data_IF_460534485652
#
_entry.id   IF_460534485652
#
_cell.length_a   1.000
_cell.length_b   1.000
_cell.length_c   1.000
_cell.angle_alpha   90.00
_cell.angle_beta   90.00
_cell.angle_gamma   90.00
#
_symmetry.space_group_name_H-M   'P 1'
#
loop_
_entity.id
_entity.type
_entity.pdbx_description
1 polymer ?
#
# COMPACT_ATOMS: atom_id res chain seq x y z
N UNK A 1 -8.00 -58.65 4.01
CA UNK A 1 -8.98 -57.28 3.28
C UNK A 1 -8.99 -56.01 3.91
N UNK A 2 -8.98 -55.51 2.64
CA UNK A 2 -8.16 -53.95 2.94
C UNK A 2 -9.48 -53.25 2.74
N UNK A 3 -9.85 -52.26 3.54
CA UNK A 3 -10.81 -51.32 3.36
C UNK A 3 -10.47 -50.21 2.53
N UNK A 4 -10.99 -50.53 1.42
CA UNK A 4 -11.40 -49.43 0.42
C UNK A 4 -11.72 -48.10 1.08
N UNK A 5 -11.13 -47.25 1.28
CA UNK A 5 -11.90 -45.78 1.78
C UNK A 5 -12.35 -45.10 0.51
N UNK A 6 -13.54 -44.80 0.39
CA UNK A 6 -13.78 -43.72 -0.67
C UNK A 6 -13.67 -42.91 -0.17
N UNK A 7 -12.65 -41.72 -1.29
CA UNK A 7 -12.46 -40.68 -1.49
C UNK A 7 -13.77 -39.53 -1.30
N UNK A 8 -14.93 -40.31 -1.42
CA UNK A 8 -16.08 -39.12 -1.41
C UNK A 8 -16.59 -39.18 0.47
N UNK A 9 -15.57 -40.10 1.20
CA UNK A 9 -15.97 -40.02 2.52
C UNK A 9 -15.23 -39.37 3.32
N UNK A 10 -14.06 -39.09 2.91
CA UNK A 10 -12.96 -38.44 3.38
C UNK A 10 -13.43 -36.62 2.31
N UNK A 11 -13.86 -36.59 1.63
CA UNK A 11 -14.46 -35.36 0.86
C UNK A 11 -15.73 -34.57 2.02
N UNK A 12 -16.56 -35.58 2.46
CA UNK A 12 -17.59 -35.31 3.62
C UNK A 12 -16.97 -34.98 4.58
N UNK A 13 -15.75 -35.98 5.09
CA UNK A 13 -15.32 -35.34 6.10
C UNK A 13 -14.76 -34.35 6.63
N UNK A 14 -13.80 -33.56 5.12
CA UNK A 14 -13.61 -32.38 4.83
C UNK A 14 -14.60 -31.23 5.04
N UNK A 15 -15.74 -31.01 4.36
CA UNK A 15 -16.27 -30.27 4.50
C UNK A 15 -17.54 -30.44 5.53
N UNK A 16 -17.73 -31.12 6.36
CA UNK A 16 -18.27 -31.53 7.54
C UNK A 16 -17.41 -31.28 8.98
N UNK A 17 -15.84 -31.01 8.85
CA UNK A 17 -15.30 -29.90 9.90
C UNK A 17 -15.55 -28.93 9.55
N UNK A 18 -15.91 -28.40 10.73
CA UNK A 18 -15.81 -27.21 10.32
C UNK A 18 -13.80 -27.05 10.42
N UNK A 19 -13.36 -26.67 9.20
CA UNK A 19 -12.08 -26.78 9.63
C UNK A 19 -11.11 -25.79 10.62
N UNK A 20 -10.47 -26.31 11.88
CA UNK A 20 -10.23 -25.50 12.43
C UNK A 20 -9.80 -24.26 12.29
N UNK A 21 -10.47 -23.27 12.77
CA UNK A 21 -10.01 -22.18 12.03
C UNK A 21 -9.04 -21.67 12.01
N UNK A 22 -8.33 -21.36 10.97
CA UNK A 22 -6.86 -21.62 11.30
C UNK A 22 -6.89 -20.11 12.13
N UNK A 23 -5.94 -20.57 13.33
CA UNK A 23 -5.51 -19.41 13.94
C UNK A 23 -4.64 -18.30 13.33
N UNK A 24 -6.09 -17.22 12.55
CA UNK A 24 -5.13 -16.10 11.84
C UNK A 24 -3.98 -15.52 12.53
N UNK A 25 -2.99 -16.40 12.32
CA UNK A 25 -1.19 -16.11 12.46
C UNK A 25 -1.32 -14.74 12.40
N UNK A 26 -1.87 -13.48 13.04
CA UNK A 26 -2.12 -12.12 12.51
C UNK A 26 -2.22 -11.81 11.43
N UNK A 27 -1.95 -12.39 9.76
CA UNK A 27 -2.33 -12.44 9.00
C UNK A 27 -2.75 -11.48 8.20
N UNK A 28 -4.29 -10.96 8.54
CA UNK A 28 -5.32 -10.78 8.33
C UNK A 28 -5.35 -9.37 9.76
N UNK A 29 -4.29 -9.58 10.62
CA UNK A 29 -5.16 -8.40 11.47
C UNK A 29 -5.28 -6.44 11.02
N UNK A 30 -6.16 -6.22 11.49
CA UNK A 30 -6.68 -4.98 10.97
C UNK A 30 -7.10 -4.85 9.11
N UNK A 31 -7.84 -6.45 8.81
CA UNK A 31 -8.38 -5.84 7.62
C UNK A 31 -9.75 -5.41 7.55
N UNK A 32 -10.97 -5.74 8.62
CA UNK A 32 -11.68 -5.06 8.65
C UNK A 32 -12.02 -3.33 8.79
N UNK A 33 -10.57 -2.77 9.41
CA UNK A 33 -10.76 -1.60 9.32
C UNK A 33 -10.10 -0.64 8.09
N UNK A 34 -9.13 -1.21 7.71
CA UNK A 34 -8.38 -1.06 6.38
C UNK A 34 -9.58 -1.19 5.29
N UNK A 35 -10.51 -2.48 5.09
CA UNK A 35 -11.46 -2.12 4.35
C UNK A 35 -12.93 -2.08 4.64
N UNK A 36 -13.23 -1.01 5.53
CA UNK A 36 -13.92 0.16 6.25
C UNK A 36 -13.25 1.48 5.46
N UNK A 37 -12.59 1.72 5.47
CA UNK A 37 -11.57 2.87 5.07
C UNK A 37 -11.53 2.83 3.77
N UNK A 38 -11.58 2.00 3.45
CA UNK A 38 -11.06 1.34 1.85
C UNK A 38 -12.68 1.98 1.23
N UNK A 39 -13.84 1.32 1.58
CA UNK A 39 -15.11 1.75 1.01
C UNK A 39 -15.47 3.32 1.67
N UNK A 40 -14.86 4.03 2.34
CA UNK A 40 -15.17 5.04 2.72
C UNK A 40 -14.84 6.48 1.80
N UNK A 41 -14.22 5.68 1.15
CA UNK A 41 -13.05 6.70 -0.45
C UNK A 41 -13.78 5.86 -1.45
N UNK A 42 -14.88 5.21 -1.44
CA UNK A 42 -15.36 4.56 -2.79
C UNK A 42 -16.89 5.99 -2.51
N UNK A 43 -16.61 6.31 -4.18
CA UNK A 43 -17.46 8.05 -4.43
C UNK A 43 -19.16 7.29 -4.24
N UNK A 44 -19.59 6.26 -3.84
CA UNK A 44 -20.82 5.45 -3.69
C UNK A 44 -21.22 6.26 -2.24
N UNK A 45 -22.24 5.82 -1.81
CA UNK A 45 -23.48 6.53 -0.81
C UNK A 45 -23.54 5.22 -0.12
N UNK A 46 -22.72 4.56 0.63
CA UNK A 46 -22.37 3.76 1.62
C UNK A 46 -22.57 3.83 2.63
N UNK A 47 -23.64 3.34 3.08
CA UNK A 47 -23.69 3.48 5.15
C UNK A 47 -23.12 3.67 5.85
N UNK A 48 -22.99 4.32 6.86
CA UNK A 48 -21.93 4.04 8.09
C UNK A 48 -22.03 2.75 8.41
N UNK A 49 -21.08 1.86 9.04
CA UNK A 49 -20.68 0.56 9.72
C UNK A 49 -22.05 0.28 10.31
N UNK A 50 -22.26 1.16 11.12
CA UNK A 50 -23.73 1.26 12.72
C UNK A 50 -25.00 1.41 11.82
N UNK A 51 -24.90 2.09 10.31
CA UNK A 51 -26.30 2.64 9.77
C UNK A 51 -26.48 1.44 8.65
N UNK A 52 -26.11 0.27 8.97
CA UNK A 52 -26.50 -0.40 7.71
C UNK A 52 -25.77 -0.74 6.30
N UNK A 53 -24.73 -0.41 6.58
CA UNK A 53 -23.40 -0.43 5.49
C UNK A 53 -23.27 -2.37 5.29
N UNK A 54 -23.73 -3.78 6.34
CA UNK A 54 -23.80 -5.05 5.99
C UNK A 54 -24.84 -5.59 5.14
N UNK A 55 -26.13 -4.60 5.71
CA UNK A 55 -27.10 -4.95 4.94
C UNK A 55 -27.01 -4.79 3.02
N UNK A 56 -26.72 -3.38 2.88
CA UNK A 56 -26.38 -2.41 1.73
C UNK A 56 -25.43 -3.61 0.89
N UNK A 57 -24.00 -3.46 1.27
CA UNK A 57 -23.17 -4.29 1.23
C UNK A 57 -23.22 -5.93 0.67
N UNK A 58 -24.23 -6.64 1.40
CA UNK A 58 -25.00 -7.98 1.42
C UNK A 58 -25.95 -7.71 -0.38
N UNK A 59 -26.54 -6.80 -0.46
CA UNK A 59 -27.62 -6.65 -1.27
C UNK A 59 -26.76 -6.46 -2.72
N UNK A 60 -25.65 -5.30 -2.45
CA UNK A 60 -24.95 -5.14 -3.45
C UNK A 60 -23.93 -6.47 -3.85
N UNK A 61 -23.26 -7.12 -3.23
CA UNK A 61 -23.07 -8.48 -3.28
C UNK A 61 -22.89 -9.87 -3.58
N UNK A 62 -25.01 -9.80 -3.12
CA UNK A 62 -25.54 -11.22 -3.54
C UNK A 62 -25.33 -11.89 -2.50
N UNK A 63 -24.08 -11.16 -1.31
CA UNK A 63 -23.46 -12.20 -0.49
C UNK A 63 -24.51 -12.17 0.96
N UNK A 64 -24.38 -13.14 1.75
CA UNK A 64 -25.44 -12.96 3.03
C UNK A 64 -24.75 -12.32 3.87
N UNK A 65 -25.52 -11.07 4.48
CA UNK A 65 -25.46 -10.06 5.65
C UNK A 65 -24.29 -10.34 6.57
N UNK A 66 -24.65 -12.47 7.15
CA UNK A 66 -23.55 -12.49 8.38
C UNK A 66 -22.02 -12.93 7.13
N UNK A 67 -22.06 -13.18 6.15
CA UNK A 67 -20.80 -13.29 5.97
C UNK A 67 -20.07 -11.58 5.35
N UNK A 68 -20.37 -10.96 4.99
CA UNK A 68 -20.41 -9.42 5.34
C UNK A 68 -20.30 -8.79 6.26
N UNK A 69 -20.65 -9.29 7.47
CA UNK A 69 -20.35 -8.99 8.27
C UNK A 69 -19.06 -9.87 9.22
N UNK A 70 -18.67 -11.09 8.52
CA UNK A 70 -17.69 -11.40 8.97
C UNK A 70 -16.43 -10.25 8.71
N UNK A 71 -16.15 -10.03 6.89
CA UNK A 71 -15.23 -9.17 6.55
C UNK A 71 -15.49 -7.72 7.36
N UNK A 72 -15.87 -7.05 7.48
CA UNK A 72 -16.35 -5.94 8.21
C UNK A 72 -16.04 -5.38 9.99
N UNK A 73 -16.09 -6.67 10.41
CA UNK A 73 -15.88 -6.87 11.69
C UNK A 73 -14.78 -7.90 12.36
N UNK A 74 -14.85 -8.82 11.68
CA UNK A 74 -13.81 -9.59 12.34
C UNK A 74 -12.61 -9.64 11.70
N UNK A 75 -11.71 -9.20 10.76
CA UNK A 75 -10.45 -9.60 10.17
C UNK A 75 -10.57 -10.66 8.99
N UNK A 76 -11.69 -10.95 8.58
CA UNK A 76 -11.51 -12.45 7.82
C UNK A 76 -12.10 -11.83 6.65
N UNK A 77 -11.14 -11.65 5.84
CA UNK A 77 -11.45 -11.18 3.77
C UNK A 77 -12.45 -12.86 3.41
N UNK A 78 -12.50 -11.88 2.48
CA UNK A 78 -13.17 -13.11 1.49
C UNK A 78 -12.54 -13.49 1.24
N UNK A 79 -12.70 -15.20 1.36
CA UNK A 79 -11.91 -16.38 1.04
C UNK A 79 -11.25 -16.18 -0.72
N UNK A 80 -10.30 -16.36 -1.03
CA UNK A 80 -10.16 -17.14 -2.62
C UNK A 80 -9.93 -18.78 -2.61
N UNK A 81 -11.02 -19.14 -2.29
CA UNK A 81 -11.51 -20.18 -2.60
C UNK A 81 -11.59 -20.80 -4.03
N UNK A 82 -10.57 -21.75 -4.52
CA UNK A 82 -10.80 -22.74 -6.05
C UNK A 82 -11.57 -23.50 -6.16
N UNK A 83 -13.13 -22.93 -5.77
CA UNK A 83 -14.25 -23.11 -6.50
C UNK A 83 -14.69 -22.61 -7.40
N UNK A 84 -15.08 -22.96 -8.53
CA UNK A 84 -15.25 -21.91 -10.02
C UNK A 84 -16.68 -21.49 -9.52
N UNK A 85 -17.62 -21.40 -8.92
CA UNK A 85 -18.94 -21.16 -8.99
C UNK A 85 -19.79 -20.33 -8.64
N UNK A 86 -19.31 -19.54 -7.57
CA UNK A 86 -20.13 -18.67 -6.85
C UNK A 86 -19.67 -18.06 -5.88
N UNK A 87 -18.02 -17.82 -5.58
CA UNK A 87 -17.88 -17.10 -4.26
C UNK A 87 -16.54 -15.52 -4.74
N UNK A 88 -17.48 -14.30 -3.76
CA UNK A 88 -16.80 -13.29 -3.83
C UNK A 88 -15.27 -13.07 -3.64
N UNK A 89 -14.15 -13.40 -4.40
CA UNK A 89 -13.03 -13.47 -3.94
C UNK A 89 -12.60 -11.44 -3.76
N UNK A 90 -11.69 -11.60 -2.67
CA UNK A 90 -11.55 -10.18 -2.46
C UNK A 90 -10.92 -9.68 -3.39
N UNK A 91 -10.07 -9.81 -4.76
CA UNK A 91 -9.76 -9.40 -5.84
C UNK A 91 -10.98 -8.89 -6.46
N UNK A 92 -11.74 -9.37 -6.68
CA UNK A 92 -13.22 -9.28 -7.14
C UNK A 92 -14.38 -7.87 -6.57
N UNK A 93 -13.89 -8.18 -5.17
CA UNK A 93 -14.66 -7.09 -4.82
C UNK A 93 -14.15 -5.81 -4.70
N UNK A 94 -13.07 -5.80 -4.59
CA UNK A 94 -12.29 -4.53 -4.47
C UNK A 94 -11.77 -3.94 -6.53
N UNK A 95 -11.48 -4.81 -6.84
CA UNK A 95 -12.18 -4.12 -8.66
C UNK A 95 -13.52 -3.73 -8.46
N UNK A 96 -14.23 -4.27 -8.13
CA UNK A 96 -15.64 -3.79 -8.50
C UNK A 96 -15.94 -2.43 -7.34
N UNK A 97 -15.29 -2.20 -6.29
CA UNK A 97 -15.46 -1.19 -5.98
C UNK A 97 -14.58 0.14 -6.73
N UNK A 98 -13.57 -0.23 -6.68
CA UNK A 98 -12.60 0.02 -7.73
C UNK A 98 -13.15 1.20 -8.61
N UNK A 99 -13.70 0.58 -9.48
CA UNK A 99 -14.98 1.49 -10.37
C UNK A 99 -14.95 2.54 -9.97
N UNK A 100 -15.61 2.96 -9.05
CA UNK A 100 -16.17 3.88 -7.56
C UNK A 100 -14.92 5.40 -7.11
N UNK A 101 -13.92 4.66 -7.37
CA UNK A 101 -12.42 5.30 -7.03
C UNK A 101 -12.19 6.36 -7.84
N UNK A 102 -11.62 7.32 -7.51
CA UNK A 102 -10.50 8.18 -8.27
C UNK A 102 -9.13 8.33 -7.88
N UNK A 103 -8.63 7.40 -8.44
CA UNK A 103 -7.12 6.81 -7.98
C UNK A 103 -6.63 6.31 -9.30
N UNK A 104 -5.22 6.56 -8.91
CA UNK A 104 -3.76 6.02 -9.92
C UNK A 104 -3.38 4.66 -9.68
N UNK A 105 -4.10 4.20 -7.88
CA UNK A 105 -3.17 3.41 -7.28
C UNK A 105 -4.12 1.88 -7.82
N UNK A 106 -3.09 0.90 -8.25
CA UNK A 106 -3.22 -0.54 -9.13
C UNK A 106 -4.05 -1.15 -7.80
N UNK A 107 -4.77 -2.08 -8.72
CA UNK A 107 -5.73 -3.27 -8.16
C UNK A 107 -5.16 -3.78 -6.83
N UNK A 108 -3.93 -4.16 -7.41
CA UNK A 108 -2.61 -5.16 -6.66
C UNK A 108 -2.40 -4.29 -5.25
N UNK A 109 -1.88 -2.87 -5.72
CA UNK A 109 -1.61 -2.13 -4.44
C UNK A 109 -2.39 -2.27 -2.93
N UNK A 110 -4.06 -2.37 -3.94
CA UNK A 110 -4.66 -2.11 -2.74
C UNK A 110 -5.53 -3.29 -1.79
N UNK A 111 -5.54 -4.44 -2.78
CA UNK A 111 -5.42 -5.80 -2.49
C UNK A 111 -4.52 -6.56 -1.26
N UNK A 112 -3.34 -6.03 -1.88
CA UNK A 112 -1.97 -6.64 -1.00
C UNK A 112 -2.37 -5.33 0.35
N UNK A 113 -2.57 -4.24 0.53
CA UNK A 113 -2.45 -3.18 1.78
C UNK A 113 -3.77 -3.76 2.33
N UNK A 114 -4.45 -4.16 1.73
CA UNK A 114 -6.10 -4.39 2.72
C UNK A 114 -5.41 -5.83 3.44
N UNK A 115 -4.73 -6.43 2.48
CA UNK A 115 -4.24 -7.69 3.60
C UNK A 115 -3.63 -7.69 4.27
N UNK A 116 -2.26 -6.92 4.12
CA UNK A 116 -1.00 -7.20 4.89
C UNK A 116 -0.78 -6.03 5.89
N UNK A 117 -1.52 -4.80 5.73
CA UNK A 117 -1.48 -3.42 6.49
C UNK A 117 -0.27 -3.03 5.69
N UNK A 118 -0.52 -1.61 6.78
CA UNK A 118 0.96 -0.56 6.31
C UNK A 118 2.24 -1.09 6.71
N UNK A 119 2.43 -1.82 7.53
CA UNK A 119 3.82 -2.47 8.01
C UNK A 119 4.36 -2.75 6.57
N UNK A 120 3.56 -3.70 5.77
CA UNK A 120 4.17 -4.32 4.17
C UNK A 120 4.07 -3.02 3.40
N UNK A 121 2.87 -2.48 3.37
CA UNK A 121 2.56 -1.70 1.76
C UNK A 121 1.67 -0.21 2.45
N UNK A 122 1.96 1.32 2.67
CA UNK A 122 1.53 1.78 3.11
C UNK A 122 -0.13 2.16 2.56
N UNK A 123 -0.64 2.72 3.44
CA UNK A 123 -1.99 2.57 2.72
C UNK A 123 -2.05 3.63 1.60
N UNK A 124 -2.93 3.54 0.29
CA UNK A 124 -2.76 3.87 -0.71
C UNK A 124 -3.93 5.93 -0.31
N UNK A 125 -4.47 5.43 0.50
CA UNK A 125 -5.17 6.85 0.71
C UNK A 125 -4.55 7.72 1.75
N UNK A 126 -3.48 7.21 2.58
CA UNK A 126 -2.98 8.11 3.28
C UNK A 126 -2.61 9.45 2.59
N UNK A 127 -2.80 10.62 2.94
CA UNK A 127 -2.56 11.72 1.82
C UNK A 127 -1.22 11.84 2.22
N UNK A 128 0.43 11.81 1.31
CA UNK A 128 1.27 12.20 1.10
C UNK A 128 1.60 13.64 1.81
N UNK A 129 1.94 13.80 2.33
CA UNK A 129 2.47 14.80 3.08
C UNK A 129 2.79 15.82 2.07
N UNK A 130 2.56 17.39 1.66
CA UNK A 130 3.12 18.02 0.94
C UNK A 130 4.74 17.99 0.68
N UNK A 131 5.36 17.71 1.85
CA UNK A 131 6.71 17.72 1.77
C UNK A 131 7.33 15.69 1.62
N UNK A 132 6.46 14.98 1.18
CA UNK A 132 6.92 13.94 0.90
C UNK A 132 6.45 13.53 -1.01
N UNK A 133 6.05 14.16 -0.88
CA UNK A 133 5.83 14.55 -2.61
C UNK A 133 7.13 15.85 -2.86
N UNK A 134 6.71 16.56 -2.33
CA UNK A 134 8.07 17.10 -2.68
C UNK A 134 9.30 16.97 -2.82
N UNK A 135 9.53 15.97 -1.51
CA UNK A 135 10.98 14.77 -1.60
C UNK A 135 10.51 14.07 -2.89
N UNK A 136 9.73 13.25 -3.36
CA UNK A 136 9.62 12.51 -4.30
C UNK A 136 9.92 13.44 -6.09
N UNK A 137 9.71 14.54 -5.90
CA UNK A 137 10.04 15.15 -7.08
C UNK A 137 11.80 16.02 -6.88
N UNK A 138 11.92 16.14 -5.33
CA UNK A 138 13.14 17.23 -5.14
C UNK A 138 14.71 15.97 -5.50
N UNK A 139 14.07 14.67 -4.89
CA UNK A 139 15.24 13.53 -5.51
C UNK A 139 15.88 13.54 -6.62
N UNK A 140 15.43 13.00 -7.82
CA UNK A 140 16.09 13.52 -8.71
C UNK A 140 16.72 14.52 -9.54
N UNK A 141 16.17 16.07 -8.62
CA UNK A 141 17.33 17.07 -8.73
C UNK A 141 17.91 17.27 -7.80
N UNK A 142 18.13 16.92 -6.59
CA UNK A 142 19.39 16.88 -5.63
C UNK A 142 20.58 15.91 -6.04
N UNK A 143 19.77 14.66 -6.87
CA UNK A 143 20.78 13.52 -7.48
C UNK A 143 21.76 14.10 -8.79
N UNK A 144 20.82 14.89 -9.50
CA UNK A 144 21.66 15.85 -10.55
C UNK A 144 22.73 16.53 -10.38
N UNK A 145 22.52 17.51 -9.06
CA UNK A 145 23.07 18.45 -9.17
C UNK A 145 24.50 17.99 -8.17
N UNK A 146 24.35 17.08 -7.32
CA UNK A 146 25.30 16.30 -6.55
C UNK A 146 26.32 16.22 -7.49
N UNK A 147 25.85 15.01 -8.27
CA UNK A 147 26.74 14.46 -9.40
C UNK A 147 27.26 15.88 -10.56
N UNK A 148 27.22 16.54 -10.90
CA UNK A 148 27.34 17.71 -11.72
C UNK A 148 28.57 18.03 -10.68
N UNK A 149 28.33 19.08 -9.69
CA UNK A 149 29.39 19.28 -8.30
C UNK A 149 29.86 18.55 -7.86
N UNK A 150 29.86 17.37 -8.01
CA UNK A 150 31.07 16.19 -7.43
C UNK A 150 32.16 16.27 -8.88
N UNK A 151 31.64 15.75 -9.78
CA UNK A 151 32.58 15.78 -11.39
C UNK A 151 32.62 17.01 -11.03
N UNK A 152 32.32 18.52 -11.29
CA UNK A 152 33.05 19.62 -11.13
C UNK A 152 34.15 19.48 -10.13
N UNK A 153 34.39 19.10 -8.78
CA UNK A 153 35.49 19.26 -8.24
C UNK A 153 36.32 17.84 -8.35
N UNK A 154 36.24 17.04 -9.77
CA UNK A 154 36.49 15.87 -9.84
C UNK A 154 36.66 14.78 -8.50
N UNK A 155 35.62 14.81 -7.94
CA UNK A 155 34.89 13.38 -6.94
C UNK A 155 34.33 12.51 -7.15
N UNK A 156 34.63 11.24 -7.06
CA UNK A 156 33.88 10.13 -7.68
C UNK A 156 33.02 9.84 -6.18
N UNK A 157 31.84 9.55 -7.03
CA UNK A 157 30.29 9.29 -6.08
C UNK A 157 30.64 8.44 -4.54
N UNK A 158 31.84 7.69 -5.01
CA UNK A 158 31.88 6.45 -3.81
C UNK A 158 33.14 7.82 -2.78
N UNK A 159 33.65 8.80 -3.46
CA UNK A 159 34.53 9.35 -2.78
C UNK A 159 33.99 9.92 -1.09
N UNK A 160 32.06 9.97 -0.91
CA UNK A 160 31.41 10.81 0.14
C UNK A 160 30.05 9.79 0.32
N UNK A 161 29.84 10.36 1.65
CA UNK A 161 28.72 9.73 1.89
C UNK A 161 27.29 10.23 0.84
N UNK A 162 27.17 9.20 -0.01
CA UNK A 162 25.87 9.89 -1.28
C UNK A 162 24.91 9.72 -0.10
N UNK A 163 24.42 9.07 0.98
CA UNK A 163 22.94 9.20 1.87
C UNK A 163 22.99 10.70 2.41
N UNK A 164 24.00 11.10 3.40
CA UNK A 164 24.27 11.78 4.25
C UNK A 164 24.21 12.85 2.59
N UNK A 165 24.83 13.08 2.19
CA UNK A 165 24.90 14.35 0.90
C UNK A 165 23.67 14.51 -0.08
N UNK A 166 22.73 13.16 0.01
CA UNK A 166 21.49 13.91 -0.86
C UNK A 166 20.31 14.58 0.54
N UNK A 167 20.29 13.72 1.20
CA UNK A 167 19.51 14.35 2.57
C UNK A 167 19.78 16.14 2.92
N UNK A 168 21.16 16.34 3.05
CA UNK A 168 21.58 17.66 3.18
C UNK A 168 21.35 18.75 1.66
N UNK A 169 21.60 17.69 1.10
CA UNK A 169 21.09 18.63 -0.89
C UNK A 169 19.70 18.91 -0.61
N UNK A 170 18.40 17.82 -0.36
CA UNK A 170 17.25 17.42 -0.10
C UNK A 170 16.50 18.99 1.07
N UNK A 171 17.50 19.23 1.86
CA UNK A 171 17.29 19.87 3.49
C UNK A 171 17.38 21.53 2.71
N UNK A 172 18.68 21.60 1.49
CA UNK A 172 18.82 23.06 0.91
C UNK A 172 18.46 23.50 0.20
N UNK A 173 17.69 22.41 -1.06
CA UNK A 173 16.91 22.75 -1.90
C UNK A 173 15.23 22.93 -1.57
N UNK A 174 14.69 22.19 -0.57
CA UNK A 174 13.74 23.07 0.61
C UNK A 174 13.59 24.11 1.01
N UNK A 175 14.81 24.00 2.06
CA UNK A 175 15.22 25.66 2.88
C UNK A 175 15.11 26.57 1.49
N UNK A 176 15.61 26.60 0.64
CA UNK A 176 15.47 27.43 -0.50
C UNK A 176 14.27 27.62 -1.61
N UNK A 177 13.40 27.14 -1.53
CA UNK A 177 11.83 26.42 -1.97
C UNK A 177 12.58 26.42 -3.89
N UNK A 178 13.94 25.76 -3.84
CA UNK A 178 14.31 25.64 -5.01
C UNK A 178 14.06 24.06 -5.69
N UNK A 179 12.40 24.39 -6.69
CA UNK A 179 11.88 23.18 -6.95
C UNK A 179 11.91 22.98 -8.94
N UNK A 180 12.99 23.90 -9.18
CA UNK A 180 13.80 23.33 -10.46
C UNK A 180 14.78 23.47 -10.84
N UNK A 181 15.33 22.64 -11.18
CA UNK A 181 17.01 23.17 -12.25
C UNK A 181 17.51 24.24 -12.45
N UNK A 182 16.77 25.21 -13.53
CA UNK A 182 16.82 26.48 -13.62
C UNK A 182 16.93 27.73 -12.15
N UNK A 183 16.54 27.32 -11.43
CA UNK A 183 16.40 27.67 -9.95
C UNK A 183 17.69 27.72 -9.15
N UNK A 184 19.04 26.81 -9.74
CA UNK A 184 19.87 26.68 -8.93
C UNK A 184 20.79 27.81 -8.93
N UNK A 185 20.81 28.41 -8.10
CA UNK A 185 21.72 29.58 -8.03
C UNK A 185 23.28 29.26 -7.88
N UNK A 186 24.23 30.00 -8.00
CA UNK A 186 25.35 29.88 -7.72
C UNK A 186 25.72 29.66 -6.45
N UNK A 187 25.13 30.33 -5.25
CA UNK A 187 25.14 30.10 -3.90
C UNK A 187 24.91 28.56 -3.32
N UNK A 188 23.28 28.18 -3.84
CA UNK A 188 23.04 26.76 -3.50
C UNK A 188 24.01 25.93 -4.37
N UNK A 189 24.81 25.91 -4.75
CA UNK A 189 25.76 24.99 -5.57
C UNK A 189 27.37 25.12 -5.02
N UNK A 190 27.24 26.26 -4.31
CA UNK A 190 28.42 26.52 -3.11
C UNK A 190 28.19 25.38 -2.07
N UNK A 191 27.28 25.73 -1.43
CA UNK A 191 26.44 25.16 -0.15
C UNK A 191 26.53 23.34 -0.42
N UNK A 192 25.93 22.73 -1.43
CA UNK A 192 25.73 21.60 -1.72
C UNK A 192 27.55 21.06 -1.71
N UNK A 193 28.28 21.83 -2.37
CA UNK A 193 29.39 21.18 -3.12
C UNK A 193 30.56 21.48 -1.53
N UNK A 194 30.18 22.26 -0.41
CA UNK A 194 30.63 22.23 0.42
C UNK A 194 30.41 20.85 1.53
N UNK A 195 29.15 20.78 1.39
CA UNK A 195 28.46 19.12 1.96
C UNK A 195 28.71 18.29 1.19
N UNK A 196 29.23 18.02 -0.07
CA UNK A 196 30.03 16.94 -0.63
C UNK A 196 31.77 17.03 -0.37
N UNK A 197 32.46 17.85 -0.29
CA UNK A 197 33.45 17.79 0.82
C UNK A 197 33.36 17.71 1.87
N UNK A 198 32.14 17.74 3.10
CA UNK A 198 32.54 17.88 4.66
C UNK A 198 31.75 16.35 4.68
N UNK A 199 31.20 15.70 3.72
CA UNK A 199 30.83 14.06 3.79
C UNK A 199 32.31 13.28 3.24
N UNK A 200 33.23 13.43 2.83
CA UNK A 200 34.32 12.84 2.13
C UNK A 200 34.75 12.03 2.90
N UNK A 201 35.64 10.72 2.05
CA UNK A 201 36.43 9.86 3.20
C UNK A 201 37.76 10.25 3.03
#
# INVERSE_FOLDING_TARGET
MSKVVLLSDHKKEYENTEGPGLEDNGVYSGFSDRMNEFLDHVKMDLPPLDKGRISYIAELTGCSRQIVSIWLTKNKPPRDSVDQDKKTSLFKLVAYFMKHLDTDVSLYRIVAWLRYGDEAIESPFKQKQVDDLKQELLIPLAAKVIVEEAKAANMSMSAFNLQLVLEETLNILFDFDVMSYKNILPPHRKIILQCIKNNSH
#
